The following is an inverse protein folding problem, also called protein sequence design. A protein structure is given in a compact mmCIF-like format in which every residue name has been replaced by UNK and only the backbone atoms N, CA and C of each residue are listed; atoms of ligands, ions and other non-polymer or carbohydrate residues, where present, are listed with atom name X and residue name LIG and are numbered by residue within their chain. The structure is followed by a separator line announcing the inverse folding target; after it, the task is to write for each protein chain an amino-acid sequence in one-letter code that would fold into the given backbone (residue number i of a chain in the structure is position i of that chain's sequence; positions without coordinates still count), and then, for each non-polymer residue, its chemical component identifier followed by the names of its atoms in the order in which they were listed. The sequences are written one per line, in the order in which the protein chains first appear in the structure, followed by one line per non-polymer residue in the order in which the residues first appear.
data_IF_864922427809
#
_entry.id   IF_864922427809
#
_cell.length_a   1.000
_cell.length_b   1.000
_cell.length_c   1.000
_cell.angle_alpha   90.00
_cell.angle_beta   90.00
_cell.angle_gamma   90.00
#
_symmetry.space_group_name_H-M   'P 1'
#
loop_
_entity.id
_entity.type
_entity.pdbx_description
1 polymer ?
#
# COMPACT_ATOMS: atom_id res chain seq x y z
N UNK A 1 57.07 34.74 44.76
CA UNK A 1 56.41 34.57 43.31
C UNK A 1 56.19 33.44 43.46
N UNK A 2 55.01 33.14 43.11
CA UNK A 2 54.00 32.09 42.93
C UNK A 2 53.53 32.33 41.63
N UNK A 3 53.81 31.32 40.74
CA UNK A 3 53.14 31.28 39.10
C UNK A 3 51.51 30.82 39.18
N UNK A 4 50.46 31.41 38.74
CA UNK A 4 49.30 31.18 38.52
C UNK A 4 49.35 30.37 37.17
N UNK A 5 48.98 29.09 37.54
CA UNK A 5 48.26 27.49 36.43
C UNK A 5 47.01 28.71 35.67
N UNK A 6 46.93 28.84 34.43
CA UNK A 6 45.65 28.98 33.57
C UNK A 6 44.51 27.79 33.17
N UNK A 7 43.19 28.21 33.56
CA UNK A 7 42.11 27.28 33.64
C UNK A 7 41.83 26.32 32.43
N UNK A 8 41.46 25.31 32.21
CA UNK A 8 41.10 24.62 31.40
C UNK A 8 40.14 25.17 30.32
N UNK A 9 40.07 24.90 28.87
CA UNK A 9 39.38 25.90 28.36
C UNK A 9 37.67 24.71 27.81
N UNK A 10 36.20 25.25 27.92
CA UNK A 10 35.42 24.25 27.82
C UNK A 10 35.12 24.05 26.44
N UNK A 11 35.61 22.92 25.94
CA UNK A 11 35.30 22.44 24.56
C UNK A 11 35.80 20.93 24.51
N UNK A 12 34.64 19.78 24.79
CA UNK A 12 34.44 18.49 24.60
C UNK A 12 33.26 18.24 24.32
N UNK A 13 32.20 18.90 23.73
CA UNK A 13 30.82 18.23 23.13
C UNK A 13 31.62 16.73 22.44
N UNK A 14 30.95 15.76 22.68
CA UNK A 14 30.93 14.73 21.83
C UNK A 14 30.29 14.36 20.74
N UNK A 15 31.47 14.24 19.76
CA UNK A 15 30.66 13.01 18.48
C UNK A 15 29.56 13.65 18.12
N UNK A 16 29.23 14.84 17.03
CA UNK A 16 28.71 14.30 15.61
C UNK A 16 29.21 13.26 15.28
N UNK A 17 28.36 12.06 15.31
CA UNK A 17 28.61 10.62 14.34
C UNK A 17 28.68 11.29 12.99
N UNK A 18 29.49 11.50 12.14
CA UNK A 18 29.66 11.37 10.80
C UNK A 18 28.65 10.48 10.28
N UNK A 19 27.19 10.98 9.45
CA UNK A 19 26.17 10.26 9.08
C UNK A 19 27.04 9.74 7.35
N UNK A 20 27.95 8.38 7.29
CA UNK A 20 28.75 8.45 5.92
C UNK A 20 27.62 7.42 5.75
N UNK A 21 27.14 7.76 4.57
CA UNK A 21 26.67 6.18 3.73
C UNK A 21 25.14 7.09 3.79
N UNK A 22 24.33 7.65 4.03
CA UNK A 22 22.90 7.95 3.63
C UNK A 22 23.18 8.26 1.96
N UNK A 23 22.34 7.42 1.11
CA UNK A 23 22.22 7.71 -0.24
C UNK A 23 21.23 8.55 -0.03
N UNK A 24 21.10 10.03 -0.71
CA UNK A 24 20.70 11.11 -1.02
C UNK A 24 18.97 11.03 -1.07
N UNK A 25 17.84 11.31 -0.38
CA UNK A 25 16.51 10.58 -0.71
C UNK A 25 16.42 11.48 -2.03
N UNK A 26 15.49 10.99 -2.91
CA UNK A 26 15.16 11.08 -4.26
C UNK A 26 13.73 12.23 -3.85
N UNK A 27 13.54 11.75 -3.10
CA UNK A 27 12.27 12.61 -2.62
C UNK A 27 12.00 12.94 -1.04
N UNK A 28 11.86 13.71 -0.93
CA UNK A 28 12.07 14.39 0.37
C UNK A 28 10.97 15.86 1.01
N UNK A 29 10.48 15.21 1.87
CA UNK A 29 8.78 16.14 2.77
C UNK A 29 9.79 16.85 3.71
N UNK A 30 9.37 17.61 4.15
CA UNK A 30 10.03 18.54 5.82
C UNK A 30 8.38 19.33 6.35
N UNK A 31 7.85 18.66 7.03
CA UNK A 31 6.68 19.25 7.84
C UNK A 31 5.70 19.79 6.73
N UNK A 32 4.89 19.26 5.66
CA UNK A 32 4.35 19.58 5.07
C UNK A 32 2.82 19.42 5.71
N UNK A 33 2.46 20.44 5.10
CA UNK A 33 0.95 20.66 5.92
C UNK A 33 -0.10 21.23 4.74
N UNK A 34 -1.52 20.21 4.60
CA UNK A 34 -2.44 20.94 4.01
C UNK A 34 -3.71 21.39 4.15
N UNK A 35 -4.23 22.24 4.46
CA UNK A 35 -5.45 23.07 5.10
C UNK A 35 -6.36 23.62 3.93
N UNK A 36 -7.33 23.34 4.26
CA UNK A 36 -9.10 23.62 3.48
C UNK A 36 -9.97 24.20 4.51
N UNK A 37 -9.70 25.64 4.45
CA UNK A 37 -10.37 26.13 5.43
C UNK A 37 -10.26 26.05 6.72
N UNK A 38 -10.98 24.81 7.69
CA UNK A 38 -11.27 24.62 9.08
C UNK A 38 -10.35 23.00 8.82
N UNK A 39 -10.63 22.40 7.48
CA UNK A 39 -9.78 21.17 7.72
C UNK A 39 -8.55 21.15 7.21
N UNK A 40 -7.83 20.27 8.10
CA UNK A 40 -6.58 19.74 7.75
C UNK A 40 -6.02 18.67 7.26
N UNK A 41 -6.35 18.32 5.71
CA UNK A 41 -6.25 17.28 5.01
C UNK A 41 -4.73 16.57 4.71
N UNK A 42 -3.58 17.24 5.41
CA UNK A 42 -2.66 16.60 5.88
C UNK A 42 -1.52 17.82 6.83
N UNK A 43 -1.18 16.57 7.58
CA UNK A 43 -0.61 17.76 8.69
C UNK A 43 0.67 17.15 9.45
N UNK A 44 1.71 18.32 9.19
CA UNK A 44 3.12 18.12 9.42
C UNK A 44 3.87 16.73 8.55
N UNK A 45 3.52 16.40 7.68
CA UNK A 45 3.91 15.34 7.01
C UNK A 45 5.64 15.51 7.31
N UNK A 46 6.48 14.66 7.33
CA UNK A 46 8.18 14.51 6.96
C UNK A 46 8.44 13.16 6.63
N UNK A 47 9.02 12.44 5.46
CA UNK A 47 8.90 11.39 4.80
C UNK A 47 10.55 11.93 3.73
N UNK A 48 11.04 10.70 3.58
CA UNK A 48 12.10 10.85 2.65
C UNK A 48 11.98 9.21 1.77
N UNK A 49 12.22 9.39 0.51
CA UNK A 49 12.40 8.02 -0.59
C UNK A 49 13.46 8.27 -1.35
N UNK A 50 14.07 6.49 -1.44
CA UNK A 50 15.17 6.59 -1.55
C UNK A 50 15.28 5.89 -2.81
N UNK A 51 16.43 6.63 -3.89
CA UNK A 51 16.46 6.23 -5.16
C UNK A 51 16.31 5.03 -5.28
N UNK A 52 15.78 4.00 -6.23
CA UNK A 52 15.27 3.00 -6.86
C UNK A 52 14.65 2.21 -6.26
N UNK A 53 14.12 2.52 -4.83
CA UNK A 53 13.01 1.77 -4.36
C UNK A 53 11.23 1.98 -4.50
N UNK A 54 10.67 1.12 -4.60
CA UNK A 54 9.55 1.13 -4.39
C UNK A 54 8.86 1.28 -3.06
N UNK A 55 8.22 2.29 -2.97
CA UNK A 55 7.24 3.30 -1.79
C UNK A 55 5.92 3.17 -1.67
N UNK A 56 5.49 2.71 -0.69
CA UNK A 56 4.23 2.71 -0.66
C UNK A 56 3.43 3.63 0.51
N UNK A 57 2.63 4.53 0.04
CA UNK A 57 1.64 5.36 0.62
C UNK A 57 0.25 4.31 1.16
N UNK A 58 0.08 4.19 1.96
CA UNK A 58 -1.10 3.47 2.65
C UNK A 58 -1.86 4.31 3.62
N UNK A 59 -3.23 3.98 3.54
CA UNK A 59 -4.74 4.40 4.48
C UNK A 59 -5.61 3.97 4.13
N UNK A 60 -6.70 4.71 4.69
CA UNK A 60 -7.93 4.09 4.50
C UNK A 60 -7.95 5.43 3.72
N UNK A 61 -9.76 5.52 2.68
CA UNK A 61 -10.17 6.34 2.23
C UNK A 61 -10.86 7.69 3.18
N UNK A 62 -10.13 8.91 3.13
CA UNK A 62 -9.92 10.17 3.55
C UNK A 62 -8.42 10.56 4.28
N UNK A 63 -7.76 9.46 4.59
CA UNK A 63 -6.39 9.33 5.36
C UNK A 63 -5.23 10.68 4.76
N UNK A 64 -5.79 11.15 3.40
CA UNK A 64 -5.02 12.02 3.20
C UNK A 64 -3.81 12.08 2.10
N UNK A 65 -3.76 10.66 1.68
CA UNK A 65 -3.13 9.74 0.63
C UNK A 65 -2.91 10.89 -0.49
N UNK A 66 -4.53 10.62 -1.08
CA UNK A 66 -4.68 11.62 -2.33
C UNK A 66 -4.33 13.05 -2.39
N UNK A 67 -3.92 13.92 -1.34
CA UNK A 67 -4.06 15.33 -1.41
C UNK A 67 -2.47 15.57 -1.04
N UNK A 68 -1.73 14.38 -0.38
CA UNK A 68 -0.27 14.43 -0.65
C UNK A 68 0.34 14.45 -1.46
N UNK A 69 -0.50 13.08 -2.28
CA UNK A 69 0.03 12.85 -3.91
C UNK A 69 -0.07 13.76 -4.57
N UNK A 70 -0.83 14.50 -4.79
CA UNK A 70 -1.11 15.79 -5.91
C UNK A 70 -0.45 17.05 -5.02
N UNK A 71 0.11 17.21 -3.81
CA UNK A 71 1.24 17.85 -3.11
C UNK A 71 2.40 17.65 -3.73
N UNK A 72 3.10 16.26 -3.62
CA UNK A 72 4.11 15.29 -4.01
C UNK A 72 4.76 15.80 -5.86
N UNK A 73 3.23 16.30 -6.91
CA UNK A 73 3.22 15.89 -8.43
C UNK A 73 3.17 17.51 -8.41
N UNK A 74 3.54 18.40 -7.37
CA UNK A 74 3.14 19.94 -7.92
C UNK A 74 1.78 20.64 -8.46
N UNK A 75 0.87 19.54 -8.46
CA UNK A 75 -0.73 19.75 -8.51
C UNK A 75 -1.36 20.71 -7.67
N UNK A 76 -0.71 20.82 -6.11
CA UNK A 76 -1.20 21.32 -5.03
C UNK A 76 0.17 22.00 -4.15
N UNK A 77 -0.45 23.05 -3.83
CA UNK A 77 0.75 23.83 -3.23
C UNK A 77 -0.13 23.44 -1.72
N UNK A 78 1.25 22.70 -1.13
CA UNK A 78 1.47 22.92 0.37
C UNK A 78 1.20 24.37 1.12
N UNK A 79 0.32 24.20 2.29
CA UNK A 79 -0.22 25.65 3.33
C UNK A 79 1.60 25.87 4.30
N UNK A 80 2.21 24.85 4.69
CA UNK A 80 3.68 24.69 5.20
C UNK A 80 4.12 23.86 4.80
N UNK A 81 5.55 23.80 4.97
CA UNK A 81 6.57 22.87 4.71
C UNK A 81 7.62 22.94 3.57
N UNK A 82 8.10 21.93 2.96
CA UNK A 82 8.98 22.11 2.21
C UNK A 82 8.80 20.33 1.36
N UNK A 83 9.09 20.64 -0.20
CA UNK A 83 8.76 19.39 -1.39
C UNK A 83 10.30 19.67 -1.83
N UNK A 84 10.93 18.34 -2.29
CA UNK A 84 11.86 18.41 -3.12
C UNK A 84 11.72 17.16 -3.89
N UNK A 85 11.95 16.99 -5.32
CA UNK A 85 11.89 15.58 -5.83
C UNK A 85 13.03 15.91 -6.83
N UNK A 86 14.42 14.74 -6.77
CA UNK A 86 15.49 14.98 -7.39
C UNK A 86 15.85 16.20 -7.51
N UNK A 87 16.29 16.63 -6.26
CA UNK A 87 17.33 17.59 -6.28
C UNK A 87 16.24 19.15 -6.07
N UNK A 88 15.28 18.95 -7.32
CA UNK A 88 14.43 20.34 -7.23
C UNK A 88 13.72 20.33 -6.37
N UNK A 89 13.10 21.70 -5.67
CA UNK A 89 12.76 22.42 -4.89
C UNK A 89 10.58 22.13 -5.82
N UNK A 90 9.68 21.53 -4.96
CA UNK A 90 8.48 21.77 -5.83
C UNK A 90 7.43 22.92 -5.77
N UNK A 91 7.29 23.73 -6.56
CA UNK A 91 6.94 25.13 -6.83
C UNK A 91 6.55 25.80 -7.90
N UNK A 92 5.98 26.42 -7.65
CA UNK A 92 5.71 27.08 -9.18
C UNK A 92 6.83 27.04 -10.13
N UNK A 93 7.98 27.99 -9.55
CA UNK A 93 8.95 28.17 -10.58
C UNK A 93 9.78 26.64 -11.18
N UNK A 94 9.69 26.12 -10.50
CA UNK A 94 10.19 24.86 -10.59
C UNK A 94 9.68 23.50 -11.81
N UNK A 95 7.94 23.46 -11.72
CA UNK A 95 6.98 22.98 -11.70
C UNK A 95 7.46 22.12 -13.12
N UNK A 96 7.63 22.57 -14.11
CA UNK A 96 8.27 22.32 -15.18
C UNK A 96 9.66 21.58 -15.21
N UNK A 97 10.51 21.51 -14.88
CA UNK A 97 11.47 20.66 -14.18
C UNK A 97 11.28 19.46 -13.51
N UNK A 98 10.75 19.63 -12.45
CA UNK A 98 10.01 18.59 -11.72
C UNK A 98 9.57 17.30 -12.79
N UNK A 99 8.33 18.38 -13.31
CA UNK A 99 7.14 17.36 -14.26
C UNK A 99 8.08 16.54 -15.17
N UNK A 100 9.60 17.47 -16.13
CA UNK A 100 10.16 16.47 -16.67
C UNK A 100 10.86 15.46 -16.27
N UNK A 101 11.00 15.21 -14.82
CA UNK A 101 11.92 13.71 -14.26
C UNK A 101 10.66 13.26 -13.83
N UNK A 102 9.35 13.28 -13.43
CA UNK A 102 8.50 12.26 -13.09
C UNK A 102 7.59 11.46 -14.27
N UNK A 103 6.91 10.30 -13.97
CA UNK A 103 5.85 10.20 -14.75
C UNK A 103 4.62 9.90 -13.39
N UNK A 104 3.33 10.18 -14.10
CA UNK A 104 2.52 10.02 -13.39
C UNK A 104 0.93 8.69 -14.11
N UNK A 105 1.33 8.08 -13.22
CA UNK A 105 -0.88 7.58 -13.44
C UNK A 105 -1.82 7.54 -12.76
N UNK A 106 -2.65 7.89 -12.74
CA UNK A 106 -3.73 8.62 -12.14
C UNK A 106 -4.42 7.28 -11.91
N UNK A 107 -5.22 6.95 -11.06
CA UNK A 107 -6.64 6.08 -11.08
C UNK A 107 -7.42 5.89 -12.04
N UNK A 108 -8.07 6.95 -12.13
CA UNK A 108 -8.84 7.17 -13.25
C UNK A 108 -7.89 7.66 -14.68
N UNK A 109 -7.58 6.52 -15.51
CA UNK A 109 -6.89 7.48 -16.87
C UNK A 109 -7.97 7.48 -18.00
N UNK A 110 -8.36 9.08 -18.27
CA UNK A 110 -9.09 9.62 -19.04
C UNK A 110 -7.78 9.35 -20.47
N UNK A 111 -8.89 9.11 -21.45
CA UNK A 111 -8.08 8.89 -22.63
C UNK A 111 -8.99 9.53 -23.70
N UNK A 112 -8.19 9.79 -25.08
CA UNK A 112 -9.73 10.37 -26.45
C UNK A 112 -9.77 8.92 -26.90
N UNK A 113 -11.17 8.38 -26.89
CA UNK A 113 -12.27 7.50 -27.12
C UNK A 113 -11.67 7.45 -28.83
N UNK A 114 -11.31 8.19 -29.56
CA UNK A 114 -11.17 8.47 -30.70
C UNK A 114 -9.45 8.12 -31.44
N UNK A 115 -8.73 8.01 -30.48
CA UNK A 115 -7.44 8.19 -30.56
C UNK A 115 -7.18 6.53 -30.85
N UNK A 116 -5.92 5.85 -31.62
CA UNK A 116 -5.23 4.63 -31.16
C UNK A 116 -4.46 4.62 -29.87
N UNK A 117 -4.16 3.55 -29.63
CA UNK A 117 -2.91 3.54 -28.71
C UNK A 117 -1.93 4.09 -28.97
N UNK A 118 -1.15 3.96 -29.66
CA UNK A 118 0.13 4.38 -30.52
C UNK A 118 -0.32 5.87 -30.60
N UNK A 119 -1.01 6.65 -31.23
CA UNK A 119 -1.38 8.02 -31.86
C UNK A 119 -1.44 8.92 -30.39
N UNK A 120 -2.37 8.23 -29.24
CA UNK A 120 -2.27 8.82 -28.19
C UNK A 120 -0.83 8.72 -27.24
N UNK A 121 0.07 7.76 -27.14
CA UNK A 121 1.21 8.04 -27.15
C UNK A 121 1.93 8.96 -27.90
N UNK A 122 1.90 8.61 -29.02
CA UNK A 122 2.88 10.04 -29.52
C UNK A 122 2.06 11.54 -29.69
N UNK A 123 1.47 11.36 -29.18
CA UNK A 123 0.40 12.78 -28.92
C UNK A 123 0.64 13.51 -27.56
N UNK A 124 0.97 12.40 -26.68
CA UNK A 124 1.48 12.87 -25.15
C UNK A 124 2.86 13.06 -25.22
N UNK A 125 3.64 12.76 -26.03
CA UNK A 125 5.00 12.51 -26.47
C UNK A 125 5.51 13.86 -26.54
N UNK A 126 4.98 14.92 -27.95
CA UNK A 126 4.81 16.23 -28.38
C UNK A 126 4.72 17.35 -27.67
N UNK A 127 3.52 16.43 -26.62
CA UNK A 127 3.01 17.64 -25.56
C UNK A 127 3.95 17.67 -24.57
N UNK A 128 5.03 16.82 -24.23
CA UNK A 128 5.95 16.75 -23.61
C UNK A 128 7.49 17.35 -24.31
N UNK A 129 7.60 17.17 -25.85
CA UNK A 129 8.57 17.84 -26.36
C UNK A 129 9.30 16.47 -26.66
N UNK A 130 8.93 15.07 -26.52
CA UNK A 130 9.55 14.27 -26.73
C UNK A 130 9.59 14.03 -27.90
N UNK A 131 10.71 13.25 -28.46
CA UNK A 131 10.71 12.30 -29.77
C UNK A 131 9.95 11.27 -29.88
N UNK A 132 9.11 10.81 -30.97
CA UNK A 132 7.80 9.64 -31.14
C UNK A 132 8.05 8.19 -30.96
N UNK A 133 9.95 8.28 -31.43
CA UNK A 133 10.26 7.44 -32.16
C UNK A 133 10.25 5.96 -31.25
N UNK A 134 10.32 6.21 -29.65
CA UNK A 134 9.85 5.14 -28.91
C UNK A 134 8.89 5.24 -28.67
N UNK A 135 7.42 5.12 -28.74
CA UNK A 135 6.55 5.51 -28.66
C UNK A 135 5.83 3.39 -28.75
N UNK A 136 5.99 3.27 -29.78
CA UNK A 136 5.55 1.35 -30.43
C UNK A 136 6.46 0.53 -29.22
N UNK A 137 7.86 0.65 -28.65
CA UNK A 137 8.43 0.08 -27.75
C UNK A 137 7.80 0.14 -26.42
N UNK A 138 7.10 1.59 -26.01
CA UNK A 138 6.43 1.40 -25.24
C UNK A 138 5.13 0.43 -25.52
N UNK A 139 4.61 0.46 -26.10
CA UNK A 139 3.32 -0.17 -26.28
C UNK A 139 3.87 -1.80 -26.19
N UNK A 140 4.55 -2.27 -26.82
CA UNK A 140 5.73 -3.63 -26.42
C UNK A 140 5.33 -3.68 -24.67
N UNK A 141 5.98 -2.47 -24.23
CA UNK A 141 6.54 -2.87 -23.09
C UNK A 141 5.22 -3.14 -21.61
N UNK A 142 4.05 -2.43 -22.72
CA UNK A 142 3.57 -2.37 -21.39
C UNK A 142 2.17 -3.85 -21.78
N UNK A 143 2.45 -4.72 -23.34
CA UNK A 143 1.94 -5.74 -23.78
C UNK A 143 0.60 -5.40 -24.28
N UNK A 144 0.55 -4.29 -25.18
CA UNK A 144 -0.28 -3.72 -25.88
C UNK A 144 -0.09 -3.66 -27.63
N UNK A 145 1.43 -4.04 -27.79
CA UNK A 145 1.61 -4.24 -29.19
C UNK A 145 0.79 -4.94 -30.32
N UNK A 146 -0.04 -5.68 -29.98
CA UNK A 146 -1.35 -6.04 -30.77
C UNK A 146 -2.57 -5.13 -31.38
N UNK A 147 -2.27 -4.20 -30.06
CA UNK A 147 -3.40 -3.31 -29.67
C UNK A 147 -3.11 -1.71 -30.54
N UNK A 148 -1.99 -1.58 -31.08
CA UNK A 148 -1.40 0.13 -31.05
C UNK A 148 -2.28 0.58 -31.79
N UNK A 149 -2.85 0.30 -32.70
CA UNK A 149 -3.56 0.41 -34.14
C UNK A 149 -4.92 0.78 -33.68
N UNK A 150 -5.15 0.08 -32.51
CA UNK A 150 -6.85 0.16 -32.36
C UNK A 150 -7.31 1.26 -31.56
N UNK A 151 -8.29 1.71 -31.91
CA UNK A 151 -8.86 2.76 -30.88
C UNK A 151 -8.71 2.99 -29.78
N UNK A 152 -9.02 3.28 -29.11
CA UNK A 152 -9.20 3.54 -27.27
C UNK A 152 -10.32 3.20 -26.56
N UNK A 153 -11.37 3.80 -27.56
CA UNK A 153 -12.92 2.97 -27.05
C UNK A 153 -13.12 1.73 -26.94
N UNK A 154 -12.17 0.49 -27.93
CA UNK A 154 -12.07 -0.95 -27.97
C UNK A 154 -11.41 -1.15 -27.07
N UNK A 155 -10.61 -0.67 -26.00
CA UNK A 155 -10.09 -1.04 -24.86
C UNK A 155 -10.45 -1.27 -23.49
N UNK A 156 -10.24 -2.50 -22.85
CA UNK A 156 -10.88 -3.20 -21.81
C UNK A 156 -10.13 -1.98 -20.89
N UNK A 157 -10.83 -2.11 -19.43
CA UNK A 157 -10.36 -1.05 -18.53
C UNK A 157 -8.37 -1.51 -18.13
N UNK A 158 -8.55 -2.74 -18.22
CA UNK A 158 -7.05 -3.26 -18.14
C UNK A 158 -5.72 -2.57 -19.64
N UNK A 159 -6.41 -2.66 -20.13
CA UNK A 159 -5.74 -2.19 -21.41
C UNK A 159 -5.76 -0.72 -21.60
N UNK A 160 -6.56 0.22 -20.68
CA UNK A 160 -6.51 2.10 -21.12
C UNK A 160 -5.57 1.93 -19.62
N UNK A 161 -5.83 1.09 -18.87
CA UNK A 161 -4.68 1.48 -17.41
C UNK A 161 -3.26 0.67 -18.16
N UNK A 162 -2.91 -0.11 -18.83
CA UNK A 162 -1.88 -0.21 -19.29
C UNK A 162 -1.35 1.01 -20.65
N UNK A 163 -1.94 1.55 -21.17
CA UNK A 163 -1.59 2.40 -22.20
C UNK A 163 -1.48 3.51 -21.26
N UNK A 164 -2.27 4.23 -20.11
CA UNK A 164 -1.77 5.32 -18.91
C UNK A 164 -0.54 5.27 -18.48
N UNK A 165 -0.10 3.40 -18.39
CA UNK A 165 1.20 3.31 -17.89
C UNK A 165 2.64 3.49 -18.56
N UNK A 166 2.20 3.16 -19.98
CA UNK A 166 3.47 3.50 -21.38
C UNK A 166 3.33 5.35 -21.35
N UNK A 167 2.50 5.55 -21.03
CA UNK A 167 2.32 7.21 -21.37
C UNK A 167 2.83 7.99 -19.97
N UNK A 168 3.14 7.41 -18.86
CA UNK A 168 3.86 7.51 -17.60
C UNK A 168 4.88 7.12 -17.78
N UNK A 169 5.63 6.54 -18.46
CA UNK A 169 6.91 5.96 -18.56
C UNK A 169 7.86 7.02 -19.94
N UNK A 170 6.97 7.90 -20.68
CA UNK A 170 7.68 8.46 -20.97
C UNK A 170 8.24 9.74 -20.77
N UNK A 171 9.41 9.63 -21.42
CA UNK A 171 10.75 10.62 -21.39
C UNK A 171 11.98 10.46 -20.02
N UNK A 172 11.45 8.41 -19.89
CA UNK A 172 12.32 8.32 -18.60
C UNK A 172 12.43 9.22 -17.69
N UNK A 173 11.45 8.84 -16.89
CA UNK A 173 11.26 9.43 -15.67
C UNK A 173 12.10 8.98 -14.62
N UNK A 174 12.95 9.42 -13.60
CA UNK A 174 13.60 9.39 -12.48
C UNK A 174 12.89 8.94 -11.37
N UNK A 175 11.26 9.46 -10.98
CA UNK A 175 10.50 9.06 -9.92
C UNK A 175 8.68 8.95 -11.03
N UNK A 176 8.40 7.65 -10.57
CA UNK A 176 6.85 7.63 -10.79
C UNK A 176 6.08 7.22 -10.16
N UNK A 177 4.99 8.43 -10.71
CA UNK A 177 3.68 7.95 -9.29
C UNK A 177 2.30 7.52 -9.84
N UNK A 178 2.21 6.41 -8.73
CA UNK A 178 0.96 5.51 -9.24
C UNK A 178 0.00 5.93 -8.31
N UNK A 179 -1.26 6.06 -8.80
CA UNK A 179 -2.43 6.32 -7.89
C UNK A 179 -3.32 5.38 -7.99
N UNK A 180 -3.38 4.26 -7.12
CA UNK A 180 -4.20 2.77 -6.68
C UNK A 180 -4.74 2.19 -8.20
N UNK A 181 -3.09 1.97 -8.57
CA UNK A 181 -2.82 1.37 -9.68
C UNK A 181 -3.41 -0.24 -10.38
N UNK A 182 -3.94 -1.17 -9.39
CA UNK A 182 -4.38 -2.38 -9.56
C UNK A 182 -5.57 -2.35 -9.28
N UNK A 183 -6.02 -1.35 -9.30
CA UNK A 183 -7.75 -0.95 -8.81
C UNK A 183 -8.78 -1.54 -10.15
N UNK A 184 -9.13 -2.32 -9.86
CA UNK A 184 -10.04 -2.61 -11.31
C UNK A 184 -9.27 -3.61 -12.58
N UNK A 185 -8.10 -4.16 -12.08
CA UNK A 185 -7.54 -5.01 -12.61
C UNK A 185 -7.98 -6.63 -12.46
N UNK A 186 -8.09 -7.29 -13.44
CA UNK A 186 -8.19 -8.63 -13.18
C UNK A 186 -6.77 -9.56 -12.68
N UNK A 187 -6.52 -10.51 -12.49
CA UNK A 187 -5.57 -11.58 -11.55
C UNK A 187 -4.20 -11.16 -12.25
N UNK A 188 -4.40 -11.15 -13.66
CA UNK A 188 -3.42 -11.47 -14.89
C UNK A 188 -2.90 -10.29 -14.96
N UNK A 189 -3.81 -9.16 -15.29
CA UNK A 189 -3.11 -7.97 -15.27
C UNK A 189 -2.52 -7.47 -13.94
N UNK A 190 -2.92 -7.76 -13.13
CA UNK A 190 -2.33 -6.95 -11.63
C UNK A 190 -0.58 -7.87 -11.67
N UNK A 191 -0.42 -9.05 -11.96
CA UNK A 191 0.66 -9.90 -11.98
C UNK A 191 1.43 -9.01 -13.02
N UNK A 192 1.49 -9.04 -13.79
CA UNK A 192 2.23 -8.48 -15.00
C UNK A 192 2.37 -7.24 -15.00
N UNK A 193 1.76 -6.31 -14.19
CA UNK A 193 1.81 -4.95 -13.76
C UNK A 193 3.20 -4.99 -12.88
N UNK A 194 3.03 -5.81 -11.87
CA UNK A 194 3.96 -6.10 -10.90
C UNK A 194 5.08 -6.68 -11.15
N UNK A 195 5.49 -7.54 -12.30
CA UNK A 195 6.79 -7.52 -13.06
C UNK A 195 7.09 -6.64 -13.79
N UNK A 196 6.18 -5.88 -14.34
CA UNK A 196 6.96 -4.73 -14.94
C UNK A 196 7.35 -4.02 -14.33
N UNK A 197 6.32 -3.33 -12.96
CA UNK A 197 7.35 -2.36 -11.87
C UNK A 197 8.50 -3.14 -11.03
N UNK A 198 8.49 -4.76 -11.22
CA UNK A 198 10.35 -4.82 -10.62
C UNK A 198 11.11 -4.34 -11.71
N UNK A 199 10.67 -4.77 -12.55
CA UNK A 199 11.96 -4.71 -14.10
C UNK A 199 12.46 -3.22 -14.01
N UNK A 200 11.31 -2.60 -13.90
CA UNK A 200 11.61 -1.10 -14.22
C UNK A 200 12.33 -0.74 -11.98
N UNK A 201 12.29 -0.95 -11.60
CA UNK A 201 13.15 -0.64 -10.15
C UNK A 201 14.81 -1.38 -10.44
N UNK A 202 14.50 -2.69 -10.91
CA UNK A 202 16.27 -3.26 -11.43
C UNK A 202 16.62 -2.03 -12.39
N UNK A 203 16.34 -1.81 -12.94
CA UNK A 203 16.97 -0.85 -14.08
C UNK A 203 17.07 0.31 -13.02
N UNK A 204 16.77 1.23 -11.52
CA UNK A 204 17.06 1.99 -11.15
C UNK A 204 15.79 3.04 -10.86
N UNK A 205 14.66 2.69 -11.20
CA UNK A 205 13.84 3.96 -11.30
C UNK A 205 13.02 3.65 -10.16
N UNK A 206 12.80 4.88 -9.17
CA UNK A 206 11.74 5.00 -7.89
C UNK A 206 10.86 5.35 -7.98
N UNK A 207 9.76 3.72 -7.73
CA UNK A 207 8.31 3.88 -7.65
C UNK A 207 7.62 4.47 -6.28
N UNK A 208 6.75 5.45 -6.64
CA UNK A 208 5.81 5.65 -5.35
C UNK A 208 4.58 5.66 -6.03
N UNK A 209 3.73 4.55 -5.01
CA UNK A 209 2.63 4.05 -5.03
C UNK A 209 1.44 4.38 -4.02
N UNK A 210 0.02 5.17 -4.39
CA UNK A 210 -0.87 4.49 -2.95
C UNK A 210 -1.43 3.15 -3.49
N UNK A 211 -2.19 2.38 -2.05
CA UNK A 211 -2.98 1.59 -2.16
C UNK A 211 -3.83 2.04 -0.74
N UNK A 212 -5.51 1.26 -0.76
CA UNK A 212 -6.23 1.43 0.42
C UNK A 212 -5.78 -0.19 0.66
N UNK A 213 -5.54 -1.20 0.10
CA UNK A 213 -5.10 -2.58 0.07
C UNK A 213 -3.64 -2.71 0.73
N UNK A 214 -2.85 -3.32 2.15
CA UNK A 214 -1.91 -3.50 2.49
C UNK A 214 -1.26 -4.94 2.03
N UNK A 215 -2.34 -5.77 1.77
CA UNK A 215 -1.93 -7.07 1.72
C UNK A 215 -1.48 -7.33 0.13
N UNK A 216 -2.10 -6.15 -0.99
CA UNK A 216 -1.44 -6.29 -2.46
C UNK A 216 0.29 -6.29 -2.36
N UNK A 217 0.42 -5.47 -1.50
CA UNK A 217 1.58 -4.66 -1.42
C UNK A 217 3.09 -5.52 -0.47
N UNK A 218 2.49 -6.61 -0.03
CA UNK A 218 3.34 -7.62 0.45
C UNK A 218 4.23 -7.97 -0.31
N UNK A 219 5.23 -8.10 0.07
CA UNK A 219 6.44 -8.60 -1.29
C UNK A 219 7.07 -7.81 -2.20
N UNK A 220 6.34 -6.36 -2.37
CA UNK A 220 5.91 -6.18 -3.34
C UNK A 220 6.85 -4.08 -3.61
N UNK A 221 6.82 -4.01 -1.91
CA UNK A 221 7.77 -2.85 -1.71
C UNK A 221 8.32 -2.46 -0.70
N UNK A 222 9.58 -2.03 -0.75
CA UNK A 222 10.84 -2.24 0.23
C UNK A 222 10.34 -1.13 1.34
N UNK A 223 9.54 -0.08 1.14
CA UNK A 223 8.86 0.23 2.43
C UNK A 223 7.59 1.12 2.46
N UNK A 224 6.97 1.53 3.19
CA UNK A 224 5.60 2.29 3.21
C UNK A 224 5.53 3.17 4.41
N UNK A 225 4.17 4.29 4.12
CA UNK A 225 4.31 4.99 4.87
C UNK A 225 2.91 4.37 5.13
N UNK A 226 2.52 4.64 6.71
CA UNK A 226 0.69 4.33 6.53
C UNK A 226 0.38 5.92 7.46
N UNK A 227 -0.70 6.10 6.44
CA UNK A 227 -1.04 7.38 7.15
C UNK A 227 -2.46 7.48 7.82
N UNK A 228 -2.73 8.18 8.18
CA UNK A 228 -4.62 8.31 9.19
C UNK A 228 -4.44 9.99 9.69
N UNK A 229 -5.96 10.23 9.16
CA UNK A 229 -5.77 11.42 9.50
C UNK A 229 -5.21 12.95 9.14
N UNK A 230 -4.61 12.45 7.91
CA UNK A 230 -3.81 13.30 7.61
C UNK A 230 -2.24 13.49 7.98
N UNK A 231 -1.90 12.37 8.61
CA UNK A 231 -0.33 12.14 9.90
C UNK A 231 0.00 10.74 9.46
N UNK A 232 1.44 10.62 9.51
CA UNK A 232 2.05 9.59 8.92
C UNK A 232 1.99 8.58 10.45
N UNK A 233 1.48 7.94 10.21
CA UNK A 233 1.56 6.91 11.79
C UNK A 233 2.44 5.72 11.70
N UNK A 234 3.08 5.28 10.94
CA UNK A 234 4.01 4.24 10.55
C UNK A 234 4.64 4.65 9.56
N UNK A 235 5.87 4.45 9.69
CA UNK A 235 7.58 4.59 8.23
C UNK A 235 8.33 3.41 8.27
N UNK A 236 8.16 2.51 7.18
CA UNK A 236 9.09 1.44 7.24
C UNK A 236 9.08 0.49 6.33
N UNK A 237 9.94 -0.46 6.60
CA UNK A 237 9.19 -1.80 5.75
C UNK A 237 8.75 -2.51 6.33
N UNK A 238 7.78 -3.18 5.98
CA UNK A 238 6.66 -4.18 6.48
C UNK A 238 7.42 -5.38 7.39
N UNK A 239 8.47 -5.51 7.72
CA UNK A 239 9.41 -6.37 8.08
C UNK A 239 8.95 -5.50 9.76
N UNK A 240 9.94 -4.17 9.43
CA UNK A 240 10.18 -3.56 10.49
C UNK A 240 8.40 -3.38 11.60
N UNK A 241 7.62 -2.59 10.52
CA UNK A 241 6.12 -2.61 11.25
C UNK A 241 6.00 -3.83 11.76
N UNK A 242 5.63 -5.09 11.42
CA UNK A 242 5.51 -5.96 12.13
C UNK A 242 6.30 -6.13 13.19
N UNK A 243 7.20 -6.09 13.28
CA UNK A 243 7.90 -6.15 14.73
C UNK A 243 8.15 -5.50 15.79
N UNK A 244 7.69 -4.14 15.17
CA UNK A 244 7.33 -3.06 16.36
C UNK A 244 5.92 -3.32 17.26
N UNK A 245 5.20 -3.88 16.30
CA UNK A 245 4.23 -4.43 16.79
C UNK A 245 4.16 -6.09 17.25
N UNK A 246 3.88 -6.09 18.79
CA UNK A 246 4.13 -7.70 19.21
C UNK A 246 2.27 -7.86 19.55
N UNK A 247 1.29 -8.10 17.82
CA UNK A 247 0.64 -8.47 17.77
C UNK A 247 0.47 -10.26 18.20
N UNK A 248 -0.54 -10.70 18.56
CA UNK A 248 -0.54 -12.30 18.86
C UNK A 248 -1.20 -12.41 17.62
N UNK A 249 -0.45 -14.17 17.20
CA UNK A 249 -1.01 -14.80 16.14
C UNK A 249 -2.84 -15.54 16.48
N UNK A 250 -3.76 -15.06 15.34
CA UNK A 250 -4.85 -15.95 15.47
C UNK A 250 -4.70 -17.38 15.37
N UNK A 251 -4.54 -18.10 16.17
CA UNK A 251 -4.27 -19.33 15.54
C UNK A 251 -5.82 -20.61 15.87
N UNK A 252 -6.50 -20.82 14.59
CA UNK A 252 -7.35 -21.68 14.65
C UNK A 252 -7.44 -23.18 14.73
N UNK A 253 -7.87 -23.72 15.63
CA UNK A 253 -7.74 -25.00 15.91
C UNK A 253 -8.25 -25.97 15.45
N UNK A 254 -9.41 -26.47 14.21
CA UNK A 254 -10.29 -28.03 13.94
C UNK A 254 -10.27 -28.54 14.82
N UNK A 255 -11.24 -28.95 16.02
CA UNK A 255 -11.22 -30.19 16.07
C UNK A 255 -11.96 -31.55 15.57
N UNK A 256 -11.64 -32.71 15.86
CA UNK A 256 -11.95 -33.89 15.16
C UNK A 256 -13.87 -33.70 15.64
N UNK A 257 -14.44 -34.60 14.67
CA UNK A 257 -15.56 -34.83 15.10
C UNK A 257 -15.73 -35.64 16.29
N UNK A 258 -16.32 -35.59 17.03
CA UNK A 258 -16.55 -36.08 18.52
C UNK A 258 -15.57 -35.33 19.65
N UNK A 259 -14.83 -34.46 19.28
CA UNK A 259 -14.05 -33.65 20.27
C UNK A 259 -14.87 -32.89 20.82
N UNK A 260 -15.37 -32.42 22.04
CA UNK A 260 -15.59 -30.96 22.79
C UNK A 260 -15.05 -30.08 22.85
N UNK A 261 -15.36 -28.70 22.19
CA UNK A 261 -14.48 -27.47 22.28
C UNK A 261 -14.00 -27.39 23.77
N UNK A 262 -15.09 -27.35 24.73
CA UNK A 262 -14.92 -26.79 26.01
C UNK A 262 -13.64 -27.95 26.52
N UNK A 263 -13.47 -29.13 26.29
CA UNK A 263 -12.40 -30.13 26.97
C UNK A 263 -11.24 -29.82 26.12
N UNK A 264 -11.35 -29.18 24.57
CA UNK A 264 -10.10 -28.56 24.25
C UNK A 264 -9.55 -27.45 24.88
N UNK A 265 -10.13 -26.44 25.36
CA UNK A 265 -10.29 -25.14 25.87
C UNK A 265 -9.71 -25.18 27.52
N UNK A 266 -10.37 -26.39 27.94
CA UNK A 266 -9.95 -26.98 29.88
C UNK A 266 -8.60 -27.47 29.42
N UNK A 267 -7.86 -28.11 28.43
CA UNK A 267 -6.88 -28.47 28.45
C UNK A 267 -5.76 -27.46 27.67
N UNK A 268 -5.98 -26.87 26.64
CA UNK A 268 -5.40 -25.40 26.63
C UNK A 268 -5.34 -24.47 28.46
N UNK A 269 -5.94 -24.71 28.88
CA UNK A 269 -6.06 -23.73 29.96
C UNK A 269 -4.81 -24.47 31.37
N UNK A 270 -4.76 -25.96 31.08
CA UNK A 270 -3.95 -26.76 31.85
C UNK A 270 -2.54 -26.74 31.29
N UNK A 271 -2.10 -26.17 30.18
CA UNK A 271 -0.75 -25.81 29.75
C UNK A 271 0.20 -25.56 30.64
N UNK A 272 1.53 -25.66 30.77
CA UNK A 272 2.50 -25.04 31.35
C UNK A 272 2.66 -23.68 31.03
N UNK A 273 3.17 -22.84 32.15
CA UNK A 273 3.59 -21.34 32.51
C UNK A 273 2.34 -20.43 31.78
N UNK A 274 2.89 -19.64 30.74
CA UNK A 274 2.53 -18.57 30.39
C UNK A 274 1.19 -19.04 29.32
N UNK A 275 1.63 -20.28 29.08
CA UNK A 275 0.43 -20.77 27.64
C UNK A 275 -1.08 -20.97 28.69
N UNK A 276 -1.35 -21.35 29.61
CA UNK A 276 -2.19 -21.38 30.25
C UNK A 276 -2.74 -20.36 30.45
N UNK A 277 -2.32 -18.97 30.16
CA UNK A 277 -3.27 -17.55 30.72
C UNK A 277 -3.71 -16.74 29.10
N UNK A 278 -2.93 -17.52 27.66
CA UNK A 278 -3.63 -17.51 27.03
C UNK A 278 -4.97 -16.97 26.50
N UNK A 279 -5.71 -15.75 25.69
CA UNK A 279 -6.93 -15.49 25.40
C UNK A 279 -7.55 -16.56 24.73
N UNK A 280 -8.28 -17.79 25.16
CA UNK A 280 -8.89 -18.89 24.39
C UNK A 280 -10.82 -18.78 24.07
N UNK A 281 -10.89 -18.82 23.22
CA UNK A 281 -12.64 -18.74 22.46
C UNK A 281 -12.62 -19.77 21.76
N UNK A 282 -14.49 -20.59 21.69
CA UNK A 282 -14.98 -20.87 20.89
C UNK A 282 -15.32 -20.45 19.89
N UNK A 283 -15.27 -20.76 18.30
CA UNK A 283 -15.58 -19.99 17.28
C UNK A 283 -17.35 -20.61 17.48
N UNK A 284 -18.43 -19.47 17.45
CA UNK A 284 -19.83 -19.93 17.77
C UNK A 284 -19.85 -20.60 16.81
N UNK A 285 -20.04 -20.32 15.15
CA UNK A 285 -20.38 -20.90 13.73
C UNK A 285 -19.57 -22.56 13.66
N UNK A 286 -18.70 -22.35 14.11
CA UNK A 286 -17.62 -23.33 13.14
C UNK A 286 -17.32 -25.01 14.83
N UNK A 287 -17.51 -24.09 15.90
CA UNK A 287 -16.86 -25.09 16.56
C UNK A 287 -15.29 -25.16 17.17
N UNK A 288 -14.69 -24.02 16.20
CA UNK A 288 -13.28 -24.21 16.31
C UNK A 288 -12.98 -23.30 17.66
N UNK A 289 -11.89 -23.75 18.51
CA UNK A 289 -10.99 -23.15 18.87
C UNK A 289 -10.08 -22.06 18.60
N UNK A 290 -10.25 -20.42 18.65
CA UNK A 290 -9.43 -19.70 18.52
C UNK A 290 -8.26 -19.40 19.57
N UNK A 291 -6.86 -19.18 19.70
CA UNK A 291 -6.12 -18.81 20.27
C UNK A 291 -5.70 -17.90 19.68
N UNK A 292 -5.25 -16.84 20.64
CA UNK A 292 -4.39 -15.36 20.36
C UNK A 292 -2.93 -16.01 20.89
N UNK A 293 -2.44 -15.84 20.22
CA UNK A 293 -1.19 -16.31 20.49
C UNK A 293 0.33 -15.23 20.46
N UNK A 294 1.53 -14.74 21.36
CA UNK A 294 2.52 -13.97 21.22
C UNK A 294 3.18 -14.81 20.34
N UNK A 295 4.11 -14.36 19.20
CA UNK A 295 5.39 -15.00 18.23
C UNK A 295 6.19 -15.98 18.97
N UNK A 296 6.48 -15.13 20.31
CA UNK A 296 7.69 -16.33 21.38
C UNK A 296 6.91 -17.55 21.51
N UNK A 297 5.16 -17.52 21.96
CA UNK A 297 4.54 -18.67 22.49
C UNK A 297 4.66 -19.85 21.09
N UNK A 298 4.40 -19.46 19.82
CA UNK A 298 3.94 -20.10 18.81
C UNK A 298 4.35 -21.48 18.62
N UNK A 299 5.73 -21.47 18.80
CA UNK A 299 6.78 -22.92 18.50
C UNK A 299 6.58 -23.43 19.83
N UNK A 300 6.26 -23.47 21.04
CA UNK A 300 5.63 -24.12 22.27
C UNK A 300 4.32 -24.66 22.04
N UNK A 301 3.52 -23.78 21.93
CA UNK A 301 1.80 -24.05 21.68
C UNK A 301 1.84 -25.08 20.71
N UNK A 302 2.48 -25.19 19.48
CA UNK A 302 2.63 -26.13 18.27
C UNK A 302 3.05 -27.56 19.19
N UNK A 303 4.14 -27.59 19.74
CA UNK A 303 4.47 -28.79 20.04
C UNK A 303 3.83 -29.65 21.15
N UNK A 304 2.54 -28.52 21.72
CA UNK A 304 1.53 -29.21 22.58
C UNK A 304 0.45 -29.82 22.23
N UNK A 305 0.04 -28.66 20.82
CA UNK A 305 -0.96 -29.41 19.99
C UNK A 305 -0.51 -30.57 19.28
N UNK A 306 0.43 -30.79 18.58
CA UNK A 306 1.34 -31.40 18.06
C UNK A 306 0.68 -33.53 19.39
N UNK A 307 1.05 -32.94 20.76
CA UNK A 307 0.89 -33.98 21.40
C UNK A 307 -1.04 -34.48 21.93
N UNK A 308 -1.34 -33.34 21.28
CA UNK A 308 -3.15 -33.61 21.63
C UNK A 308 -3.48 -34.25 19.94
N UNK A 309 -2.52 -34.58 19.15
CA UNK A 309 -3.15 -35.04 17.35
C UNK A 309 -4.13 -35.84 17.48
N UNK A 310 -4.98 -36.51 18.25
CA UNK A 310 -5.99 -37.16 19.02
C UNK A 310 -7.53 -36.51 18.56
N UNK A 311 -7.18 -35.33 19.33
CA UNK A 311 -8.36 -34.35 19.18
C UNK A 311 -8.44 -33.50 18.49
N UNK A 312 -7.39 -33.33 17.46
CA UNK A 312 -6.86 -32.04 16.52
C UNK A 312 -7.28 -32.41 14.91
N UNK A 313 -8.15 -31.92 14.29
CA UNK A 313 -7.74 -32.45 12.72
C UNK A 313 -7.28 -31.79 12.13
N UNK A 314 -6.50 -29.91 12.23
CA UNK A 314 -6.27 -28.88 11.44
C UNK A 314 -5.95 -27.69 12.32
N UNK A 315 -4.78 -26.86 11.69
CA UNK A 315 -4.27 -26.00 12.61
C UNK A 315 -4.29 -25.15 11.82
N UNK A 316 -4.65 -23.86 11.85
CA UNK A 316 -4.33 -22.39 10.68
C UNK A 316 -4.00 -21.52 11.82
N UNK A 317 -2.98 -20.68 10.97
CA UNK A 317 -2.01 -19.88 11.91
C UNK A 317 -2.25 -18.44 11.37
N UNK A 318 -3.25 -18.00 11.21
CA UNK A 318 -3.23 -16.62 10.62
C UNK A 318 -2.39 -15.19 11.10
N UNK A 319 -1.30 -14.73 11.00
CA UNK A 319 -0.26 -13.89 11.47
C UNK A 319 -1.86 -12.18 11.22
N UNK A 320 -1.69 -11.65 11.97
CA UNK A 320 -2.18 -10.55 11.97
C UNK A 320 -2.27 -9.53 11.21
N UNK A 321 -2.98 -9.10 10.38
CA UNK A 321 -2.70 -8.68 9.08
C UNK A 321 -2.52 -6.82 9.36
N UNK A 322 -1.47 -6.07 8.90
CA UNK A 322 -0.94 -4.95 9.12
C UNK A 322 -2.47 -4.04 9.01
N UNK A 323 -3.41 -4.15 8.07
CA UNK A 323 -4.51 -3.44 8.19
C UNK A 323 -5.30 -3.70 9.46
N UNK A 324 -5.46 -4.89 10.20
CA UNK A 324 -5.91 -4.65 11.58
C UNK A 324 -5.52 -3.87 12.50
N UNK A 325 -3.59 -3.74 11.95
CA UNK A 325 -3.06 -3.16 13.27
C UNK A 325 -3.31 -1.12 13.24
N UNK A 326 -3.75 -1.13 11.94
CA UNK A 326 -3.82 0.36 11.86
C UNK A 326 -4.79 0.80 11.48
N UNK A 327 -5.91 0.22 11.08
CA UNK A 327 -7.30 0.68 10.49
C UNK A 327 -8.45 -0.19 11.37
N UNK A 328 -8.01 -1.17 12.41
CA UNK A 328 -9.32 -1.79 12.94
C UNK A 328 -9.66 -0.44 14.01
N UNK A 329 -11.16 -0.04 14.19
CA UNK A 329 -11.46 0.91 15.56
C UNK A 329 -11.55 0.00 16.39
N UNK A 330 -11.66 1.07 17.77
CA UNK A 330 -11.08 -0.20 18.87
C UNK A 330 -12.43 -1.15 18.97
N UNK A 331 -13.68 -0.70 18.34
CA UNK A 331 -14.78 -1.76 18.54
C UNK A 331 -14.84 -2.67 17.41
N UNK A 332 -14.08 -2.93 16.65
CA UNK A 332 -13.92 -3.92 15.36
C UNK A 332 -12.72 -4.96 16.19
N UNK A 333 -11.99 -4.26 17.26
CA UNK A 333 -11.21 -5.53 17.98
C UNK A 333 -11.67 -6.96 18.62
N UNK A 334 -13.05 -7.22 18.93
CA UNK A 334 -13.88 -7.91 19.36
C UNK A 334 -14.88 -8.75 17.81
N UNK A 335 -14.92 -8.31 16.86
CA UNK A 335 -15.42 -8.94 16.41
C UNK A 335 -14.45 -10.34 15.11
N UNK A 336 -14.96 -11.34 15.39
CA UNK A 336 -14.44 -12.13 14.16
C UNK A 336 -14.40 -12.01 12.78
N UNK A 337 -13.25 -11.47 12.29
CA UNK A 337 -13.08 -11.52 10.57
C UNK A 337 -13.91 -12.67 10.06
N UNK A 338 -15.05 -12.41 9.47
CA UNK A 338 -15.41 -13.15 8.33
C UNK A 338 -15.49 -12.97 7.23
N UNK A 339 -14.78 -14.09 6.24
CA UNK A 339 -14.28 -13.93 5.02
C UNK A 339 -15.83 -13.50 4.00
N UNK A 340 -15.75 -12.38 3.68
CA UNK A 340 -16.70 -11.79 2.74
C UNK A 340 -17.39 -13.32 1.91
N UNK A 341 -18.38 -13.86 1.88
CA UNK A 341 -19.24 -14.44 1.27
C UNK A 341 -19.58 -14.42 -0.04
N UNK A 342 -18.82 -14.75 -0.99
CA UNK A 342 -19.29 -14.45 -2.37
C UNK A 342 -20.74 -14.49 -2.94
N UNK A 343 -21.02 -12.94 -3.14
CA UNK A 343 -22.32 -12.85 -3.17
C UNK A 343 -22.96 -13.09 -4.24
N UNK A 344 -24.05 -14.14 -3.97
CA UNK A 344 -25.06 -14.92 -4.30
C UNK A 344 -25.59 -13.35 -5.42
N UNK A 345 -26.05 -13.50 -6.89
CA UNK A 345 -26.12 -12.93 -7.69
C UNK A 345 -28.03 -12.73 -7.33
N UNK A 346 -28.09 -11.48 -7.03
CA UNK A 346 -29.53 -10.39 -6.77
C UNK A 346 -30.65 -10.60 -8.26
N UNK A 347 -31.50 -11.89 -7.34
CA UNK A 347 -32.89 -12.20 -8.22
C UNK A 347 -33.71 -10.73 -8.23
N UNK A 348 -33.77 -10.14 -9.18
CA UNK A 348 -34.80 -8.93 -9.87
C UNK A 348 -36.17 -9.62 -9.29
N UNK A 349 -37.54 -8.95 -8.18
CA UNK A 349 -38.39 -9.37 -8.58
C UNK A 349 -39.38 -8.86 -9.95
N UNK A 350 -39.81 -9.32 -10.92
CA UNK A 350 -40.72 -9.63 -11.63
C UNK A 350 -42.28 -8.77 -11.31
N UNK A 351 -41.96 -7.78 -12.06
CA UNK A 351 -43.29 -6.63 -12.08
C UNK A 351 -44.26 -7.38 -12.82
N UNK A 352 -45.90 -7.49 -12.29
CA UNK A 352 -47.04 -7.71 -13.00
C UNK A 352 -46.85 -6.67 -14.51
N UNK A 353 -47.06 -7.46 -15.51
CA UNK A 353 -47.82 -7.01 -16.42
C UNK A 353 -49.64 -6.74 -16.56
N UNK A 354 -49.90 -5.39 -15.99
CA UNK A 354 -51.53 -5.01 -16.26
C UNK A 354 -51.51 -4.80 -17.61
N UNK A 355 -52.35 -5.64 -18.54
CA UNK A 355 -53.27 -5.86 -19.48
C UNK A 355 -53.97 -4.42 -19.38
N UNK A 356 -54.30 -3.48 -20.24
CA UNK A 356 -55.75 -2.22 -20.33
C UNK A 356 -55.51 -2.08 -21.86
N UNK A 357 -56.99 -3.49 -22.35
CA UNK A 357 -57.26 -2.53 -23.50
C UNK A 357 -57.98 -2.12 -23.77
N UNK A 358 -58.53 -1.62 -24.13
CA UNK A 358 -59.60 -0.40 -25.54
C UNK A 358 -59.45 0.86 -26.41
N UNK A 359 -59.80 0.23 -27.47
CA UNK A 359 -60.34 1.15 -28.51
C UNK A 359 -60.43 2.87 -28.07
N UNK A 360 -60.19 3.36 -28.89
CA UNK A 360 -60.46 4.04 -30.14
C UNK A 360 -59.82 4.89 -31.18
#
# INVERSE_FOLDING_TARGET
MAAERPAPSPTDRPGQASAAGASEAIIRLQGVTRRFGAFTAVDDVTLDVRPGEVFGLIGHNGAGKSTLFKIMLGLLAPTSGSIHIAGEPVGQASALQVRRRIGYLPENVALWDNLSGLETLKFFARLKGLDTAGCAALLTKVGLEHAGDRPVRAYSKGMRQRLGFAQALQGNPQVLFLDEPTTGLDPRAIHFFWDTLAELRDQGLTIVLTSHILAELQNRVDRVAVMANGRIQALGSLTELRAGFDLPLHMQIQLKPATDAAAMIRWLQALPDELATLPVREHPATGTVVIDVPHRHKMRLLQHLLSAQEYVADIQVQEPSLEDMFFASPDDRSAPNTPASAGTPDQQPSTPKTSTGGQA
#
